data_IF_137421101310
#
_entry.id   IF_137421101310
#
_cell.length_a   1.000
_cell.length_b   1.000
_cell.length_c   1.000
_cell.angle_alpha   90.00
_cell.angle_beta   90.00
_cell.angle_gamma   90.00
#
_symmetry.space_group_name_H-M   'P 1'
#
loop_
_entity.id
_entity.type
_entity.pdbx_description
1 polymer ?
#
# COMPACT_ATOMS: atom_id res chain seq x y z
N UNK A 1 -10.10 10.73 39.68
CA UNK A 1 -8.76 11.07 38.43
C UNK A 1 -9.27 10.97 36.59
N UNK A 2 -9.78 12.64 36.65
CA UNK A 2 -10.11 12.44 34.67
C UNK A 2 -8.81 12.49 33.82
N UNK A 3 -8.30 11.31 33.21
CA UNK A 3 -7.32 10.96 32.44
C UNK A 3 -7.26 12.06 30.95
N UNK A 4 -6.95 13.63 31.23
CA UNK A 4 -6.84 14.17 30.08
C UNK A 4 -6.44 13.54 29.01
N UNK A 5 -7.41 13.21 27.85
CA UNK A 5 -7.11 12.78 26.66
C UNK A 5 -6.36 13.64 25.81
N UNK A 6 -4.95 13.34 25.30
CA UNK A 6 -4.03 13.91 24.55
C UNK A 6 -4.57 14.13 23.53
N UNK A 7 -5.15 15.93 22.72
CA UNK A 7 -5.73 16.24 22.11
C UNK A 7 -4.88 16.04 20.48
N UNK A 8 -3.66 15.07 20.30
CA UNK A 8 -3.01 14.99 19.61
C UNK A 8 -3.46 13.42 19.03
N UNK A 9 -4.38 12.34 19.57
CA UNK A 9 -4.17 11.72 19.09
C UNK A 9 -5.69 11.62 17.98
N UNK A 10 -6.24 12.63 17.88
CA UNK A 10 -7.46 12.36 16.89
C UNK A 10 -7.61 13.81 16.01
N UNK A 11 -7.91 13.46 14.69
CA UNK A 11 -8.20 14.59 13.81
C UNK A 11 -9.28 15.54 14.20
N UNK A 12 -9.62 16.82 13.27
CA UNK A 12 -10.77 17.67 13.85
C UNK A 12 -12.20 16.57 13.57
N UNK A 13 -11.93 15.53 13.10
CA UNK A 13 -13.15 14.69 12.78
C UNK A 13 -13.80 13.33 14.14
N UNK A 14 -12.56 13.74 14.81
CA UNK A 14 -12.51 12.67 16.47
C UNK A 14 -12.03 11.07 15.23
N UNK A 15 -11.53 10.88 14.47
CA UNK A 15 -11.03 10.01 14.06
C UNK A 15 -9.53 9.75 14.73
N UNK A 16 -8.64 8.25 14.73
CA UNK A 16 -7.50 8.19 15.29
C UNK A 16 -6.64 8.96 14.13
N UNK A 17 -5.51 10.16 14.60
CA UNK A 17 -4.96 10.57 13.62
C UNK A 17 -3.63 9.43 12.86
N UNK A 18 -4.00 9.07 11.82
CA UNK A 18 -2.64 8.63 11.14
C UNK A 18 -1.72 9.23 11.24
N UNK A 19 -0.60 8.58 11.57
CA UNK A 19 0.85 9.33 11.73
C UNK A 19 1.52 9.04 10.51
N UNK A 20 1.38 10.51 9.20
CA UNK A 20 2.13 10.25 8.32
C UNK A 20 3.97 10.64 8.37
N UNK A 21 4.04 9.88 8.23
CA UNK A 21 5.99 10.00 8.54
C UNK A 21 6.08 10.71 7.30
N UNK A 22 7.17 12.27 7.37
CA UNK A 22 7.23 12.52 6.43
C UNK A 22 8.93 12.23 6.11
N UNK A 23 8.98 11.13 4.40
CA UNK A 23 10.66 10.98 4.72
C UNK A 23 10.94 11.92 3.58
N UNK A 24 12.59 12.68 3.31
CA UNK A 24 12.95 13.60 2.91
C UNK A 24 13.46 12.43 1.50
N UNK A 25 13.27 12.20 0.66
CA UNK A 25 14.23 11.65 -0.75
C UNK A 25 14.58 12.71 -1.98
N UNK A 26 15.92 12.08 -2.08
CA UNK A 26 16.19 13.64 -3.12
C UNK A 26 15.34 13.20 -4.47
N UNK A 27 15.32 14.09 -5.05
CA UNK A 27 13.97 14.87 -5.74
C UNK A 27 14.35 13.70 -7.43
N UNK A 28 15.76 12.98 -7.54
CA UNK A 28 15.82 12.16 -9.09
C UNK A 28 15.10 11.00 -8.54
N UNK A 29 15.68 10.41 -7.31
CA UNK A 29 14.91 9.30 -6.53
C UNK A 29 13.16 9.62 -6.09
N UNK A 30 12.55 10.62 -5.86
CA UNK A 30 11.45 11.11 -5.84
C UNK A 30 10.28 10.55 -7.51
N UNK A 31 10.93 10.67 -8.26
CA UNK A 31 10.78 10.91 -9.77
C UNK A 31 10.55 9.63 -10.28
N UNK A 32 11.45 9.17 -10.07
CA UNK A 32 11.77 7.58 -10.68
C UNK A 32 10.75 6.58 -9.65
N UNK A 33 10.46 6.66 -8.51
CA UNK A 33 9.92 6.22 -7.33
C UNK A 33 8.69 6.63 -7.95
N UNK A 34 8.10 7.68 -8.32
CA UNK A 34 6.23 7.78 -8.91
C UNK A 34 6.05 7.11 -10.20
N UNK A 35 7.29 7.73 -10.87
CA UNK A 35 7.01 6.37 -12.52
C UNK A 35 7.25 5.16 -12.62
N UNK A 36 7.75 4.89 -11.69
CA UNK A 36 7.50 2.99 -11.34
C UNK A 36 6.34 2.66 -10.21
N UNK A 37 5.81 3.23 -9.19
CA UNK A 37 4.24 3.67 -8.98
C UNK A 37 3.25 3.62 -10.21
N UNK A 38 3.04 4.28 -11.24
CA UNK A 38 2.28 4.81 -11.77
C UNK A 38 2.12 3.90 -12.82
N UNK A 39 3.23 3.51 -13.26
CA UNK A 39 3.43 2.23 -14.12
C UNK A 39 2.93 0.77 -13.33
N UNK A 40 3.56 0.35 -12.39
CA UNK A 40 2.77 -0.91 -11.44
C UNK A 40 1.66 -0.50 -11.42
N UNK A 41 0.89 0.49 -11.08
CA UNK A 41 -0.51 0.72 -10.91
C UNK A 41 -0.87 0.44 -9.19
N UNK A 42 0.36 1.55 -8.61
CA UNK A 42 0.32 0.83 -7.19
C UNK A 42 0.45 2.16 -6.65
N UNK A 43 -0.13 2.84 -5.35
CA UNK A 43 0.05 3.79 -4.72
C UNK A 43 1.90 3.95 -4.31
N UNK A 44 2.23 5.11 -4.14
CA UNK A 44 3.96 5.61 -3.71
C UNK A 44 4.27 4.81 -2.47
N UNK A 45 3.67 4.42 -1.35
CA UNK A 45 4.33 3.51 -0.15
C UNK A 45 3.89 2.33 -0.76
N UNK A 46 3.13 1.56 -1.46
CA UNK A 46 3.07 0.44 -1.77
C UNK A 46 4.16 -0.20 -2.50
N UNK A 47 4.10 0.92 -3.60
CA UNK A 47 5.50 0.32 -4.40
C UNK A 47 6.98 0.72 -3.95
N UNK A 48 6.87 1.43 -3.03
CA UNK A 48 8.17 1.42 -1.94
C UNK A 48 8.71 0.02 -0.90
N UNK A 49 7.36 -0.01 -0.52
CA UNK A 49 7.25 -1.50 0.31
C UNK A 49 7.54 -2.75 -0.34
N UNK A 50 7.25 -2.64 -1.92
CA UNK A 50 7.31 -3.56 -3.15
C UNK A 50 9.00 -3.91 -3.40
N UNK A 51 9.27 -2.83 -3.74
CA UNK A 51 11.06 -2.40 -4.07
C UNK A 51 12.00 -2.95 -2.84
N UNK A 52 11.45 -2.38 -1.64
CA UNK A 52 12.50 -3.04 -0.34
C UNK A 52 12.13 -4.13 0.01
N UNK A 53 10.97 -4.94 -0.22
CA UNK A 53 11.02 -6.47 -0.17
C UNK A 53 11.33 -7.30 -1.28
N UNK A 54 11.64 -6.84 -2.65
CA UNK A 54 12.95 -7.34 -3.85
C UNK A 54 14.07 -7.15 -3.12
N UNK A 55 14.51 -6.01 -2.79
CA UNK A 55 16.06 -5.74 -2.25
C UNK A 55 16.21 -6.30 -0.81
N UNK A 56 15.11 -6.96 -0.13
CA UNK A 56 15.41 -7.58 1.35
C UNK A 56 15.49 -8.76 0.68
N UNK A 57 15.45 -9.62 -0.68
CA UNK A 57 14.63 -10.88 -1.42
C UNK A 57 14.12 -11.39 -0.32
N UNK A 58 13.23 -10.84 -0.30
CA UNK A 58 12.33 -11.34 0.72
C UNK A 58 10.68 -11.44 -0.58
N UNK A 59 11.48 -11.06 -1.78
CA UNK A 59 9.77 -11.16 -2.39
C UNK A 59 9.12 -12.26 -2.55
N UNK A 60 7.77 -12.30 -1.83
CA UNK A 60 7.06 -13.24 -2.49
C UNK A 60 6.63 -13.79 -3.50
N UNK A 61 7.02 -15.12 -4.21
CA UNK A 61 7.00 -15.33 -5.17
C UNK A 61 5.27 -15.38 -5.84
N UNK A 62 5.48 -13.91 -6.66
CA UNK A 62 4.17 -12.90 -7.45
C UNK A 62 3.21 -14.58 -8.00
N UNK A 63 1.71 -14.63 -7.91
CA UNK A 63 1.30 -15.35 -8.18
C UNK A 63 1.30 -15.57 -9.97
N UNK A 64 2.14 -17.32 -10.13
CA UNK A 64 2.01 -17.52 -11.65
C UNK A 64 0.76 -16.91 -11.92
N UNK A 65 0.86 -16.48 -13.82
CA UNK A 65 -0.69 -16.17 -14.37
C UNK A 65 -1.48 -17.30 -14.56
N UNK A 66 -1.09 -18.43 -13.96
CA UNK A 66 -2.34 -19.74 -14.15
C UNK A 66 -3.32 -19.41 -12.32
N UNK A 67 -2.46 -19.22 -11.45
CA UNK A 67 -3.28 -18.88 -10.48
C UNK A 67 -4.57 -17.25 -10.40
N UNK A 68 -3.69 -16.49 -11.16
CA UNK A 68 -4.08 -15.12 -11.52
C UNK A 68 -5.37 -15.57 -12.30
N UNK A 69 -5.39 -16.34 -13.48
CA UNK A 69 -6.29 -17.07 -14.07
C UNK A 69 -7.25 -17.71 -13.24
N UNK A 70 -7.15 -18.25 -11.97
CA UNK A 70 -8.22 -19.26 -11.43
C UNK A 70 -8.57 -18.13 -10.46
N UNK A 71 -8.12 -17.11 -9.63
CA UNK A 71 -8.48 -16.16 -8.71
C UNK A 71 -9.78 -15.28 -9.55
N UNK A 72 -9.62 -14.79 -11.13
CA UNK A 72 -10.51 -14.38 -11.51
C UNK A 72 -11.34 -15.29 -12.07
N UNK A 73 -11.80 -16.17 -12.45
CA UNK A 73 -12.57 -17.26 -12.76
C UNK A 73 -12.93 -17.35 -11.66
N UNK A 74 -12.63 -17.59 -10.36
CA UNK A 74 -13.60 -17.86 -9.09
C UNK A 74 -14.27 -16.67 -9.01
N UNK A 75 -14.00 -15.22 -8.82
CA UNK A 75 -14.60 -14.43 -8.53
C UNK A 75 -15.86 -14.02 -9.58
N UNK A 76 -15.44 -13.73 -10.99
CA UNK A 76 -16.59 -14.30 -11.69
C UNK A 76 -17.60 -15.14 -11.86
N UNK A 77 -17.69 -16.48 -11.58
CA UNK A 77 -18.57 -17.23 -10.92
C UNK A 77 -19.26 -16.63 -9.63
N UNK A 78 -18.68 -16.17 -8.68
CA UNK A 78 -19.40 -15.49 -7.63
C UNK A 78 -20.08 -14.44 -7.98
N UNK A 79 -19.51 -13.60 -8.89
CA UNK A 79 -20.82 -12.49 -9.21
C UNK A 79 -22.05 -12.94 -10.11
N UNK A 80 -21.65 -14.21 -11.20
CA UNK A 80 -22.73 -14.39 -12.05
C UNK A 80 -23.78 -15.09 -11.46
N UNK A 81 -23.37 -16.02 -9.66
CA UNK A 81 -24.48 -16.70 -9.03
C UNK A 81 -25.37 -16.11 -7.67
N UNK A 82 -24.93 -14.98 -8.01
CA UNK A 82 -25.79 -13.80 -7.34
C UNK A 82 -26.45 -12.77 -7.83
#
# INVERSE_FOLDING_TARGET
MKKKLDKRQFDKNGKPKRLCTNIRIPLDFSDALKESADHNFRSLNAEILYLLQIGMSRAQQHATPEEIRQIVREELKRVSNK
#
